data_IF_430665860725
#
_entry.id   IF_430665860725
#
_cell.length_a   1.000
_cell.length_b   1.000
_cell.length_c   1.000
_cell.angle_alpha   90.00
_cell.angle_beta   90.00
_cell.angle_gamma   90.00
#
_symmetry.space_group_name_H-M   'P 1'
#
loop_
_entity.id
_entity.type
_entity.pdbx_description
1 polymer ?
#
# COMPACT_ATOMS: atom_id res chain seq x y z
N UNK A 1 28.91 -35.89 4.11
CA UNK A 1 29.76 -35.23 3.63
C UNK A 1 29.92 -35.24 2.33
N UNK A 2 30.01 -33.98 1.75
CA UNK A 2 29.91 -32.49 2.19
C UNK A 2 30.61 -31.88 0.65
N UNK A 3 30.44 -30.83 0.33
CA UNK A 3 30.81 -29.78 -0.24
C UNK A 3 32.49 -30.09 -1.33
N UNK A 4 31.88 -29.36 -2.34
CA UNK A 4 31.31 -28.54 -2.98
C UNK A 4 32.69 -27.91 -4.12
N UNK A 5 32.02 -27.87 -5.21
CA UNK A 5 32.21 -26.80 -6.16
C UNK A 5 31.46 -26.13 -7.06
N UNK A 6 31.04 -24.88 -7.43
CA UNK A 6 31.30 -23.54 -8.12
C UNK A 6 31.11 -23.08 -8.65
N UNK A 7 29.62 -23.13 -8.87
CA UNK A 7 29.26 -21.80 -9.98
C UNK A 7 28.77 -20.64 -9.20
N UNK A 8 29.74 -19.59 -9.68
CA UNK A 8 29.65 -17.96 -9.73
C UNK A 8 28.64 -17.74 -9.48
N UNK A 9 27.57 -17.06 -9.05
CA UNK A 9 26.40 -16.58 -9.06
C UNK A 9 26.96 -15.03 -9.00
N UNK A 10 26.97 -14.29 -10.47
CA UNK A 10 26.84 -12.81 -10.19
C UNK A 10 25.58 -12.04 -9.82
N UNK A 11 25.48 -11.98 -8.12
CA UNK A 11 24.77 -11.09 -7.61
C UNK A 11 24.36 -9.68 -8.65
N UNK A 12 23.79 -9.69 -9.83
CA UNK A 12 23.60 -8.76 -10.13
C UNK A 12 22.34 -8.34 -8.76
N UNK A 13 21.77 -7.72 -8.57
CA UNK A 13 20.68 -7.28 -7.63
C UNK A 13 19.65 -7.61 -8.46
N UNK A 14 18.69 -8.18 -7.95
CA UNK A 14 17.67 -8.19 -9.01
C UNK A 14 16.75 -7.42 -8.86
N UNK A 15 16.26 -6.28 -10.10
CA UNK A 15 15.33 -5.35 -9.77
C UNK A 15 14.19 -5.44 -9.66
N UNK A 16 13.75 -6.29 -9.27
CA UNK A 16 11.86 -6.64 -8.21
C UNK A 16 11.89 -7.51 -6.78
N UNK A 17 12.69 -7.29 -6.50
CA UNK A 17 12.60 -8.23 -4.94
C UNK A 17 12.55 -6.71 -3.96
N UNK A 18 11.54 -6.83 -3.58
CA UNK A 18 10.57 -6.09 -2.13
C UNK A 18 11.10 -6.81 -0.78
N UNK A 19 12.27 -5.75 -0.69
CA UNK A 19 12.90 -6.71 1.11
C UNK A 19 12.44 -6.60 1.93
N UNK A 20 11.12 -5.65 2.23
CA UNK A 20 10.25 -5.17 3.05
C UNK A 20 8.41 -5.51 3.31
N UNK A 21 8.12 -6.25 3.05
CA UNK A 21 6.69 -6.66 3.57
C UNK A 21 5.66 -6.34 4.90
N UNK A 22 5.22 -5.47 5.28
CA UNK A 22 4.27 -5.53 6.15
C UNK A 22 2.85 -5.46 6.06
N UNK A 23 1.93 -6.31 7.03
CA UNK A 23 0.60 -5.97 7.09
C UNK A 23 0.13 -4.99 8.19
N UNK A 24 -0.80 -4.33 8.10
CA UNK A 24 -1.06 -3.76 8.43
C UNK A 24 -2.38 -3.72 9.09
N UNK A 25 -2.87 -3.96 10.68
CA UNK A 25 -4.05 -4.55 11.13
C UNK A 25 -5.42 -3.54 11.73
N UNK A 26 -5.05 -2.64 11.22
CA UNK A 26 -6.11 -1.21 12.30
C UNK A 26 -7.48 -1.19 11.00
N UNK A 27 -7.44 -2.00 9.94
CA UNK A 27 -8.68 -2.30 8.66
C UNK A 27 -9.76 -3.21 9.23
N UNK A 28 -11.05 -2.71 9.58
CA UNK A 28 -12.11 -3.32 9.95
C UNK A 28 -12.26 -4.41 8.83
N UNK A 29 -12.65 -3.87 7.18
CA UNK A 29 -12.97 -4.91 6.31
C UNK A 29 -12.18 -4.24 5.55
N UNK A 30 -11.11 -4.22 5.40
CA UNK A 30 -9.78 -4.17 4.48
C UNK A 30 -9.13 -4.57 4.71
N UNK A 31 -7.76 -5.95 4.57
CA UNK A 31 -6.37 -6.42 4.72
C UNK A 31 -5.70 -4.91 4.19
N UNK A 32 -4.46 -4.20 4.87
CA UNK A 32 -3.61 -3.84 4.06
C UNK A 32 -1.97 -3.83 3.80
N UNK A 33 -1.79 -4.06 3.04
CA UNK A 33 -0.35 -4.83 2.78
C UNK A 33 0.79 -3.62 2.42
N UNK A 34 1.95 -3.27 2.87
CA UNK A 34 2.68 -2.44 2.44
C UNK A 34 4.15 -3.21 1.98
N UNK A 35 4.83 -2.92 0.85
CA UNK A 35 5.87 -3.13 0.31
C UNK A 35 7.09 -1.86 -0.11
N UNK A 36 8.45 -2.32 0.26
CA UNK A 36 9.09 -1.20 -0.15
C UNK A 36 10.75 -2.02 0.00
N UNK A 37 11.42 -1.01 -0.38
CA UNK A 37 12.73 -1.72 -1.05
C UNK A 37 13.92 -1.10 -0.02
N UNK A 38 14.74 -1.55 0.34
CA UNK A 38 15.82 -1.13 0.55
C UNK A 38 16.50 -1.41 2.50
N UNK A 39 15.81 -1.84 3.06
CA UNK A 39 15.54 -2.69 4.60
C UNK A 39 15.33 -0.84 5.59
N UNK A 40 14.89 0.20 4.97
CA UNK A 40 14.54 1.10 5.92
C UNK A 40 12.96 1.38 6.29
N UNK A 41 12.65 2.64 6.57
CA UNK A 41 11.37 2.60 7.21
C UNK A 41 10.45 2.49 5.87
N UNK A 42 8.98 2.86 5.84
CA UNK A 42 7.71 2.73 4.92
C UNK A 42 8.65 4.36 4.27
N UNK A 43 8.51 4.67 3.02
CA UNK A 43 9.33 5.21 2.55
C UNK A 43 8.03 6.13 1.02
N UNK A 44 8.28 7.61 0.70
CA UNK A 44 7.81 7.83 -0.99
C UNK A 44 7.34 7.00 -1.66
N UNK A 45 8.14 5.89 -1.61
CA UNK A 45 8.57 4.87 -3.20
C UNK A 45 8.04 3.48 -2.52
N UNK A 46 6.97 3.72 -1.25
CA UNK A 46 6.43 1.88 -0.80
C UNK A 46 5.49 1.92 -1.67
N UNK A 47 4.85 1.39 -2.07
CA UNK A 47 3.75 0.85 -2.39
C UNK A 47 2.32 -0.38 -1.44
N UNK A 48 1.14 0.47 -1.69
CA UNK A 48 0.37 -0.10 -0.51
C UNK A 48 -0.88 -1.46 -1.31
N UNK A 49 -0.94 -2.48 -1.11
CA UNK A 49 -1.77 -3.36 -1.78
C UNK A 49 -3.05 -3.20 -0.44
N UNK A 50 -4.28 -2.83 -1.01
CA UNK A 50 -5.79 -3.26 -0.18
C UNK A 50 -6.31 -4.23 -0.83
N UNK A 51 -6.26 -5.26 0.10
CA UNK A 51 -7.27 -6.30 -0.28
C UNK A 51 -8.45 -6.24 0.56
N UNK A 52 -9.80 -6.38 -0.40
CA UNK A 52 -11.13 -6.44 0.23
C UNK A 52 -11.44 -7.08 0.84
N UNK A 53 -12.29 -7.22 2.07
CA UNK A 53 -12.63 -8.36 2.74
C UNK A 53 -14.04 -8.72 1.82
N UNK A 54 -14.44 -10.26 2.19
CA UNK A 54 -15.04 -10.85 1.84
C UNK A 54 -16.89 -9.86 2.05
N UNK A 55 -17.71 -10.34 1.31
CA UNK A 55 -19.24 -9.55 0.84
C UNK A 55 -19.07 -7.86 1.27
N UNK A 56 -17.99 -7.40 1.28
CA UNK A 56 -18.24 -5.56 0.61
C UNK A 56 -18.40 -5.59 -0.21
N UNK A 57 -18.82 -6.15 -1.64
CA UNK A 57 -19.31 -5.78 -2.35
C UNK A 57 -20.88 -5.44 -3.06
N UNK A 58 -21.53 -5.93 -1.80
CA UNK A 58 -22.90 -5.56 -1.40
C UNK A 58 -23.18 -4.35 -1.13
N UNK A 59 -22.14 -3.06 -0.96
CA UNK A 59 -22.33 -2.00 -0.28
C UNK A 59 -20.95 -0.63 -1.04
N UNK A 60 -20.15 -1.58 -1.63
CA UNK A 60 -18.82 -0.66 -2.63
C UNK A 60 -19.10 -0.55 -3.97
N UNK A 61 -19.41 0.27 -4.89
CA UNK A 61 -18.92 0.87 -6.14
C UNK A 61 -17.63 0.85 -6.32
N UNK A 62 -16.63 -0.14 -6.74
CA UNK A 62 -15.65 -0.54 -6.65
C UNK A 62 -15.06 0.19 -8.62
N UNK A 63 -16.09 0.40 -9.21
CA UNK A 63 -15.75 1.41 -10.39
C UNK A 63 -15.22 2.69 -10.21
N UNK A 64 -16.60 3.20 -9.55
CA UNK A 64 -16.16 4.73 -8.47
C UNK A 64 -14.93 4.67 -7.54
N UNK A 65 -15.06 4.13 -7.04
CA UNK A 65 -13.30 4.04 -5.96
C UNK A 65 -12.12 4.35 -6.59
N UNK A 66 -11.96 3.34 -8.19
CA UNK A 66 -10.78 3.58 -8.85
C UNK A 66 -10.94 5.00 -9.52
N UNK A 67 -12.19 5.22 -10.22
CA UNK A 67 -11.97 6.74 -10.68
C UNK A 67 -12.35 8.05 -9.86
N UNK A 68 -12.62 7.62 -8.96
CA UNK A 68 -12.17 8.99 -8.02
C UNK A 68 -10.52 8.98 -7.62
N UNK A 69 -10.18 7.94 -7.28
CA UNK A 69 -8.57 7.69 -6.70
C UNK A 69 -7.81 8.31 -8.05
N UNK A 70 -8.16 8.10 -9.23
CA UNK A 70 -7.44 8.55 -10.61
C UNK A 70 -7.48 10.43 -10.62
N UNK A 71 -8.90 10.59 -9.96
CA UNK A 71 -9.29 11.86 -10.31
C UNK A 71 -8.24 12.57 -9.29
N UNK A 72 -8.58 12.43 -8.20
CA UNK A 72 -8.08 12.98 -7.35
C UNK A 72 -6.73 13.03 -7.26
N UNK A 73 -5.23 11.86 -7.97
CA UNK A 73 -4.23 11.99 -8.16
C UNK A 73 -3.80 12.98 -9.52
N UNK A 74 -4.85 13.47 -10.15
CA UNK A 74 -4.65 14.33 -11.47
C UNK A 74 -4.74 15.61 -10.90
N UNK A 75 -5.11 15.91 -9.84
CA UNK A 75 -5.21 16.86 -9.22
C UNK A 75 -4.68 17.28 -7.80
N UNK A 76 -3.58 16.42 -7.76
CA UNK A 76 -2.00 16.19 -6.98
C UNK A 76 -3.00 15.86 -5.41
N UNK A 77 -3.99 15.31 -5.04
CA UNK A 77 -4.92 15.06 -3.84
C UNK A 77 -4.86 14.01 -3.08
N UNK A 78 -4.24 13.00 -4.19
CA UNK A 78 -3.69 11.83 -3.83
C UNK A 78 -2.42 10.88 -4.53
N UNK A 79 -2.16 9.74 -3.85
CA UNK A 79 -1.31 8.88 -4.21
C UNK A 79 -1.40 8.11 -5.77
N UNK A 80 -0.41 8.01 -6.75
CA UNK A 80 -0.81 7.28 -7.81
C UNK A 80 -1.68 6.14 -7.65
N UNK A 81 -2.26 5.77 -8.42
CA UNK A 81 -3.16 4.25 -8.49
C UNK A 81 -2.50 3.64 -8.91
N UNK A 82 -1.74 2.64 -9.25
CA UNK A 82 -0.57 1.90 -9.56
C UNK A 82 -2.07 0.10 -10.69
N UNK A 83 -2.30 -0.24 -9.76
CA UNK A 83 -3.48 -1.09 -10.45
C UNK A 83 -4.47 -1.34 -9.91
N UNK A 84 -5.50 -1.74 -10.47
CA UNK A 84 -6.68 -2.38 -9.64
C UNK A 84 -7.12 -4.25 -10.05
N UNK A 85 -7.51 -4.57 -9.37
CA UNK A 85 -8.01 -5.93 -9.43
C UNK A 85 -9.04 -6.16 -8.79
N UNK A 86 -9.57 -7.79 -9.32
CA UNK A 86 -10.63 -8.05 -8.69
C UNK A 86 -11.22 -7.69 -7.30
N UNK A 87 -10.15 -8.24 -6.78
CA UNK A 87 -10.14 -8.33 -4.67
C UNK A 87 -9.55 -7.28 -3.71
N UNK A 88 -8.94 -5.79 -5.33
CA UNK A 88 -8.50 -4.75 -4.07
C UNK A 88 -7.75 -4.00 -5.22
N UNK A 89 -6.88 -3.27 -4.36
CA UNK A 89 -6.10 -1.83 -5.54
C UNK A 89 -4.35 -1.92 -4.65
N UNK A 90 -3.76 -2.02 -5.80
CA UNK A 90 -2.06 -1.26 -4.98
C UNK A 90 -2.14 0.46 -5.74
N UNK A 91 -1.68 1.19 -5.00
CA UNK A 91 -1.21 2.34 -4.70
C UNK A 91 -0.22 2.95 -3.92
N UNK A 92 0.83 4.02 -4.13
CA UNK A 92 1.65 4.59 -3.64
C UNK A 92 0.94 4.93 -2.42
N UNK A 93 2.03 5.06 -1.37
CA UNK A 93 1.92 5.19 -0.25
C UNK A 93 1.85 6.66 0.40
N UNK A 94 1.35 7.14 1.12
CA UNK A 94 1.01 8.37 1.36
C UNK A 94 1.54 9.09 2.92
N UNK A 95 3.00 9.69 2.91
CA UNK A 95 3.23 10.34 4.26
C UNK A 95 2.58 10.90 4.87
N UNK A 96 2.30 10.24 6.65
CA UNK A 96 1.52 11.14 7.27
C UNK A 96 0.93 10.78 8.21
N UNK A 97 0.48 11.41 9.62
CA UNK A 97 -0.17 10.42 11.09
C UNK A 97 -1.44 10.25 10.84
N UNK A 98 -1.80 9.08 11.01
CA UNK A 98 -3.06 8.40 11.77
C UNK A 98 -3.87 9.31 12.21
N UNK A 99 -4.69 10.04 11.80
CA UNK A 99 -5.81 11.12 12.76
C UNK A 99 -6.08 9.95 13.75
N UNK A 100 -6.40 10.76 15.14
CA UNK A 100 -7.23 9.68 16.61
C UNK A 100 -8.18 10.51 16.81
N UNK A 101 -8.99 9.68 17.84
CA UNK A 101 -10.31 10.29 18.27
C UNK A 101 -10.60 12.15 19.04
N UNK A 102 -8.98 12.17 19.18
CA UNK A 102 -8.82 13.13 19.88
C UNK A 102 -8.35 14.38 18.66
N UNK A 103 -7.34 14.05 17.91
CA UNK A 103 -7.58 15.16 17.01
C UNK A 103 -8.61 15.14 15.53
N UNK A 104 -9.56 14.50 16.09
CA UNK A 104 -10.89 14.73 15.41
C UNK A 104 -11.81 15.70 16.25
N UNK A 105 -11.47 15.62 17.47
CA UNK A 105 -12.45 16.39 18.59
C UNK A 105 -11.93 17.88 18.40
N UNK A 106 -10.81 17.83 17.63
CA UNK A 106 -9.83 19.63 17.64
C UNK A 106 -10.51 19.88 16.67
N UNK A 107 -10.74 21.56 17.55
CA UNK A 107 -11.91 22.37 16.86
C UNK A 107 -10.72 23.29 15.55
N UNK A 108 -9.83 23.00 15.98
CA UNK A 108 -9.20 23.59 14.64
C UNK A 108 -9.17 22.49 13.54
N UNK A 109 -9.21 21.48 13.73
CA UNK A 109 -9.22 20.10 12.73
C UNK A 109 -11.00 20.12 11.87
N UNK A 110 -11.60 19.77 13.00
CA UNK A 110 -12.87 19.43 12.45
C UNK A 110 -14.09 20.96 11.88
N UNK A 111 -13.49 21.86 11.98
CA UNK A 111 -14.33 22.98 11.00
C UNK A 111 -14.23 22.46 9.70
#
# INVERSE_FOLDING_TARGET
MGLGSGFRQRNFGDPGKCDLVQTFTDGITNQLVGCWQGGGELGEEALLLRIYGQKTELFIDRSAEVLNMRLLHAHGLAAPLHCAFRNGLCYGFNPGCVGDTQLVRDPHISR
#
